data_IF_503549524469
#
_entry.id   IF_503549524469
#
_cell.length_a   1.000
_cell.length_b   1.000
_cell.length_c   1.000
_cell.angle_alpha   90.00
_cell.angle_beta   90.00
_cell.angle_gamma   90.00
#
_symmetry.space_group_name_H-M   'P 1'
#
loop_
_entity.id
_entity.type
_entity.pdbx_description
1 polymer ?
#
# COMPACT_ATOMS: atom_id res chain seq x y z
N UNK A 1 -0.83 -10.51 -26.09
CA UNK A 1 -0.76 -8.75 -25.98
C UNK A 1 -1.18 -7.87 -24.50
N UNK A 2 -3.04 -8.56 -24.72
CA UNK A 2 -3.74 -8.02 -23.12
C UNK A 2 -2.90 -8.29 -22.17
N UNK A 3 -2.62 -9.45 -21.79
CA UNK A 3 -2.24 -9.70 -20.29
C UNK A 3 -0.65 -8.64 -19.96
N UNK A 4 0.30 -8.37 -21.29
CA UNK A 4 0.80 -7.53 -21.11
C UNK A 4 0.75 -6.12 -20.49
N UNK A 5 -0.63 -5.66 -21.37
CA UNK A 5 -1.11 -4.25 -21.15
C UNK A 5 -1.64 -4.06 -20.08
N UNK A 6 -2.14 -5.30 -19.58
CA UNK A 6 -2.27 -4.76 -17.97
C UNK A 6 -1.28 -5.27 -16.85
N UNK A 7 -0.42 -6.13 -16.80
CA UNK A 7 0.96 -5.38 -16.22
C UNK A 7 1.10 -4.28 -16.47
N UNK A 8 1.10 -3.79 -17.31
CA UNK A 8 1.96 -2.32 -17.45
C UNK A 8 0.96 -1.58 -16.73
N UNK A 9 -0.27 -1.67 -16.50
CA UNK A 9 -1.37 -0.81 -16.28
C UNK A 9 -1.17 -0.71 -14.79
N UNK A 10 -0.88 -1.98 -14.10
CA UNK A 10 -1.01 -2.01 -12.86
C UNK A 10 0.38 -1.66 -12.45
N UNK A 11 2.03 -1.41 -13.56
CA UNK A 11 3.02 -1.14 -12.76
C UNK A 11 2.58 0.60 -12.89
N UNK A 12 1.73 1.10 -13.66
CA UNK A 12 1.64 2.47 -13.80
C UNK A 12 1.02 2.96 -12.32
N UNK A 13 0.09 2.11 -11.94
CA UNK A 13 -0.19 2.33 -10.82
C UNK A 13 0.76 2.30 -9.51
N UNK A 14 1.38 1.28 -9.73
CA UNK A 14 2.17 1.47 -8.83
C UNK A 14 3.95 2.33 -8.74
N UNK A 15 4.01 2.97 -9.99
CA UNK A 15 4.46 3.46 -9.67
C UNK A 15 3.64 5.52 -9.45
N UNK A 16 2.60 5.43 -9.52
CA UNK A 16 1.85 6.41 -8.98
C UNK A 16 1.78 6.49 -7.64
N UNK A 17 1.22 5.47 -6.85
CA UNK A 17 1.34 5.21 -5.69
C UNK A 17 2.53 6.03 -5.22
N UNK A 18 4.11 4.97 -5.64
CA UNK A 18 5.32 5.81 -4.71
C UNK A 18 5.02 7.78 -5.02
N UNK A 19 4.93 8.03 -6.01
CA UNK A 19 4.58 9.41 -6.29
C UNK A 19 3.84 9.84 -4.89
N UNK A 20 2.38 9.44 -4.66
CA UNK A 20 1.81 10.00 -3.68
C UNK A 20 2.36 9.91 -2.39
N UNK A 21 2.97 8.68 -2.48
CA UNK A 21 3.64 8.36 -0.67
C UNK A 21 4.89 8.97 -0.77
N UNK A 22 5.70 9.75 -1.72
CA UNK A 22 6.57 11.20 -1.70
C UNK A 22 6.26 12.56 -1.87
N UNK A 23 5.49 13.04 -2.18
CA UNK A 23 4.93 14.24 -2.04
C UNK A 23 3.90 14.61 -1.51
N UNK A 24 2.74 13.80 -0.67
CA UNK A 24 2.01 14.09 0.06
C UNK A 24 2.30 13.79 1.00
N UNK A 25 1.68 14.61 2.34
CA UNK A 25 1.10 16.14 1.97
C UNK A 25 1.71 17.48 2.03
N UNK A 26 3.09 16.93 1.97
CA UNK A 26 3.92 18.05 2.08
C UNK A 26 3.76 19.39 0.61
N UNK A 27 3.95 17.96 -0.76
CA UNK A 27 3.82 19.15 -2.02
C UNK A 27 2.96 18.60 -2.57
N UNK A 28 2.12 19.21 -3.81
CA UNK A 28 1.29 19.11 -4.93
C UNK A 28 1.64 17.97 -5.58
N UNK A 29 0.60 16.83 -5.97
CA UNK A 29 0.88 15.32 -6.63
C UNK A 29 1.06 15.61 -8.08
N UNK A 30 0.37 16.74 -8.66
CA UNK A 30 0.42 17.15 -10.30
C UNK A 30 1.47 18.13 -10.35
N UNK A 31 2.09 19.00 -9.86
CA UNK A 31 3.33 20.22 -9.60
C UNK A 31 4.57 19.85 -9.42
N UNK A 32 5.58 19.82 -9.04
CA UNK A 32 6.10 20.29 -10.89
C UNK A 32 5.64 18.51 -11.09
N UNK A 33 6.08 18.49 -12.35
CA UNK A 33 5.96 17.14 -13.28
C UNK A 33 7.45 16.42 -12.41
N UNK A 34 7.20 15.02 -12.84
CA UNK A 34 8.36 13.79 -12.19
C UNK A 34 9.80 14.38 -12.63
N UNK A 35 10.98 14.78 -11.71
CA UNK A 35 11.97 15.20 -11.61
C UNK A 35 13.36 14.44 -10.71
N UNK A 36 14.46 14.08 -11.05
CA UNK A 36 15.19 13.82 -9.77
C UNK A 36 15.34 14.69 -8.49
N UNK A 37 15.50 13.79 -7.08
CA UNK A 37 15.47 14.04 -6.15
C UNK A 37 16.63 15.32 -6.30
N UNK A 38 17.89 14.71 -6.30
CA UNK A 38 19.09 15.25 -6.33
C UNK A 38 19.62 16.51 -7.02
N UNK A 39 19.01 16.23 -8.32
CA UNK A 39 19.71 16.99 -9.77
C UNK A 39 18.24 18.20 -10.23
N UNK A 40 16.97 17.70 -9.87
CA UNK A 40 16.00 18.22 -10.33
C UNK A 40 15.89 18.29 -11.71
N UNK A 41 16.63 17.20 -12.88
CA UNK A 41 16.36 17.00 -14.10
C UNK A 41 14.92 16.68 -14.34
N UNK A 42 14.52 17.24 -15.07
CA UNK A 42 12.65 16.70 -15.54
C UNK A 42 13.19 15.72 -16.11
N UNK A 43 11.77 14.57 -15.53
CA UNK A 43 12.10 12.89 -16.38
C UNK A 43 11.28 13.04 -17.64
N UNK A 44 11.99 12.44 -18.57
CA UNK A 44 11.73 12.02 -19.87
C UNK A 44 11.03 10.93 -20.13
N UNK A 45 9.66 11.35 -20.89
CA UNK A 45 8.72 9.99 -21.23
C UNK A 45 8.93 8.63 -20.82
N UNK A 46 10.27 8.77 -21.61
CA UNK A 46 10.53 6.99 -21.51
C UNK A 46 11.31 6.76 -20.18
N UNK A 47 11.47 7.77 -19.29
CA UNK A 47 12.30 7.45 -18.16
C UNK A 47 11.40 7.28 -17.04
N UNK A 48 9.97 7.78 -17.48
CA UNK A 48 8.62 7.54 -16.37
C UNK A 48 7.96 5.91 -16.83
N UNK A 49 8.25 5.45 -17.78
CA UNK A 49 7.94 4.07 -17.86
C UNK A 49 7.95 2.85 -17.04
N UNK A 50 7.08 2.34 -15.88
CA UNK A 50 7.49 1.99 -15.03
C UNK A 50 8.14 0.53 -15.65
N UNK A 51 9.26 -0.05 -14.37
CA UNK A 51 9.98 -0.97 -14.55
C UNK A 51 11.26 -1.24 -15.84
N UNK A 52 11.00 -0.61 -16.88
CA UNK A 52 11.69 -0.67 -17.67
C UNK A 52 12.32 0.40 -17.95
N UNK A 53 12.26 1.83 -17.45
CA UNK A 53 13.19 3.01 -17.03
C UNK A 53 14.42 2.32 -15.99
N UNK A 54 14.04 1.65 -14.71
CA UNK A 54 14.97 1.31 -13.85
C UNK A 54 15.44 0.04 -14.56
N UNK A 55 15.17 -0.97 -15.39
CA UNK A 55 15.94 -1.45 -16.21
C UNK A 55 17.30 -1.12 -16.70
N UNK A 56 16.47 -0.28 -17.82
CA UNK A 56 17.65 0.60 -18.94
C UNK A 56 18.65 1.44 -17.93
N UNK A 57 18.23 2.01 -17.11
CA UNK A 57 19.08 3.20 -16.78
C UNK A 57 19.66 2.35 -15.06
N UNK A 58 19.53 0.85 -14.92
CA UNK A 58 20.36 0.41 -13.99
C UNK A 58 19.90 1.18 -12.77
N UNK A 59 18.47 2.02 -12.31
CA UNK A 59 18.45 2.15 -10.96
C UNK A 59 19.18 3.62 -11.13
N UNK A 60 19.57 4.22 -11.75
CA UNK A 60 20.66 5.23 -11.55
C UNK A 60 19.78 6.63 -12.66
N UNK A 61 19.99 7.67 -12.06
CA UNK A 61 20.12 8.76 -12.95
C UNK A 61 20.32 8.98 -14.25
N UNK A 62 19.92 9.51 -15.27
CA UNK A 62 20.53 9.75 -16.42
C UNK A 62 21.63 10.69 -16.30
N UNK A 63 21.11 12.51 -15.64
CA UNK A 63 21.92 12.91 -15.64
C UNK A 63 23.11 12.98 -14.55
N UNK A 64 22.69 13.03 -13.05
CA UNK A 64 23.34 13.14 -12.13
C UNK A 64 23.66 11.63 -11.55
N UNK A 65 23.78 10.16 -12.41
CA UNK A 65 24.05 8.85 -12.07
C UNK A 65 23.85 8.46 -10.13
N UNK A 66 22.87 9.69 -9.52
CA UNK A 66 22.20 9.18 -8.25
C UNK A 66 21.31 7.78 -8.63
N UNK A 67 21.87 6.87 -7.56
CA UNK A 67 20.75 5.68 -7.86
C UNK A 67 19.67 6.36 -7.16
N UNK A 68 18.01 5.58 -7.96
CA UNK A 68 17.01 5.50 -7.76
C UNK A 68 16.33 4.62 -6.57
N UNK A 69 15.93 4.73 -5.42
CA UNK A 69 15.56 3.68 -4.45
C UNK A 69 14.76 2.44 -5.17
N UNK A 70 15.03 1.29 -4.68
CA UNK A 70 14.43 -0.52 -5.36
C UNK A 70 13.02 -0.21 -4.82
N UNK A 71 12.67 0.31 -3.89
CA UNK A 71 11.42 0.33 -3.38
C UNK A 71 9.75 0.75 -4.89
N UNK A 72 10.73 1.42 -5.59
CA UNK A 72 9.61 1.77 -6.84
C UNK A 72 9.80 1.03 -7.60
N UNK A 73 10.67 0.17 -8.23
CA UNK A 73 10.82 -1.12 -8.58
C UNK A 73 9.93 -2.37 -8.04
N UNK A 74 9.70 -2.55 -6.78
CA UNK A 74 9.34 -3.68 -6.21
C UNK A 74 7.64 -3.12 -6.21
N UNK A 75 7.65 -1.70 -6.33
CA UNK A 75 5.96 -0.92 -6.67
C UNK A 75 5.02 -1.38 -7.57
N UNK A 76 6.46 -0.97 -8.45
CA UNK A 76 5.99 -1.42 -9.88
C UNK A 76 5.58 -3.14 -10.15
N UNK A 77 6.45 -3.59 -9.87
CA UNK A 77 6.09 -4.92 -10.03
C UNK A 77 5.34 -6.34 -9.18
N UNK A 78 4.93 -5.59 -8.32
CA UNK A 78 3.93 -5.84 -6.96
C UNK A 78 2.71 -5.50 -7.97
N UNK A 79 2.42 -4.40 -8.16
CA UNK A 79 0.96 -3.86 -8.74
C UNK A 79 0.79 -4.56 -10.01
N UNK A 80 2.01 -4.62 -10.98
CA UNK A 80 1.50 -5.50 -11.95
C UNK A 80 1.11 -6.87 -12.08
N UNK A 81 1.98 -7.34 -11.33
CA UNK A 81 1.48 -8.97 -10.54
C UNK A 81 -0.19 -8.81 -10.43
N UNK A 82 -0.35 -7.94 -9.61
CA UNK A 82 -1.41 -8.05 -9.03
C UNK A 82 -2.88 -8.12 -10.03
N UNK A 83 -2.54 -7.11 -10.80
CA UNK A 83 -3.39 -6.70 -12.18
C UNK A 83 -3.47 -7.73 -13.03
N UNK A 84 -2.19 -8.47 -13.09
CA UNK A 84 -2.38 -9.55 -14.11
C UNK A 84 -3.34 -10.58 -13.44
N UNK A 85 -2.93 -11.37 -12.06
CA UNK A 85 -4.14 -11.86 -11.34
C UNK A 85 -5.35 -11.61 -11.34
N UNK A 86 -5.89 -10.32 -11.38
CA UNK A 86 -7.02 -9.69 -11.58
C UNK A 86 -7.20 -10.09 -13.19
N UNK A 87 -6.31 -10.09 -14.39
CA UNK A 87 -6.86 -10.10 -15.51
C UNK A 87 -7.27 -12.00 -15.94
N UNK A 88 -6.60 -12.91 -14.94
CA UNK A 88 -6.63 -14.18 -14.66
C UNK A 88 -7.87 -14.29 -14.13
N UNK A 89 -8.55 -13.72 -13.35
CA UNK A 89 -10.06 -14.04 -12.85
C UNK A 89 -9.43 -14.64 -11.71
N UNK A 90 -8.18 -14.58 -10.96
CA UNK A 90 -7.57 -14.77 -9.63
C UNK A 90 -8.08 -14.52 -8.99
N UNK A 91 -8.66 -12.95 -9.14
CA UNK A 91 -8.66 -11.73 -8.05
C UNK A 91 -10.03 -11.14 -8.38
N UNK A 92 -10.76 -10.87 -7.55
CA UNK A 92 -11.82 -9.52 -7.75
C UNK A 92 -11.24 -8.04 -7.58
N UNK A 93 -12.26 -7.77 -8.63
CA UNK A 93 -12.03 -5.89 -8.93
C UNK A 93 -11.65 -5.23 -7.37
N UNK A 94 -12.31 -5.51 -6.06
CA UNK A 94 -12.53 -4.93 -5.03
C UNK A 94 -11.48 -5.57 -3.89
N UNK A 95 -10.81 -6.69 -4.62
CA UNK A 95 -9.62 -7.19 -3.64
C UNK A 95 -8.45 -6.52 -4.29
N UNK A 96 -8.30 -6.54 -5.50
CA UNK A 96 -7.57 -5.71 -6.64
C UNK A 96 -6.64 -4.04 -5.80
N UNK A 97 -8.08 -4.09 -5.91
CA UNK A 97 -8.13 -2.45 -5.19
C UNK A 97 -7.75 -2.01 -3.79
N UNK A 98 -8.20 -2.94 -2.99
CA UNK A 98 -7.82 -2.90 -1.95
C UNK A 98 -6.47 -3.09 -1.48
N UNK A 99 -5.60 -4.20 -2.54
CA UNK A 99 -4.51 -4.69 -2.12
C UNK A 99 -3.60 -2.96 -2.54
N UNK A 100 -4.09 -2.40 -3.53
CA UNK A 100 -3.11 -1.12 -4.19
C UNK A 100 -3.46 -0.09 -3.08
N UNK A 101 -4.47 -0.26 -2.31
CA UNK A 101 -4.84 0.87 -1.27
C UNK A 101 -4.41 0.46 0.11
N UNK A 102 -3.99 -0.31 0.00
CA UNK A 102 -3.15 -1.02 1.47
C UNK A 102 -2.17 -1.09 1.12
N UNK A 103 -1.28 -1.08 0.20
CA UNK A 103 0.00 -1.00 -0.11
C UNK A 103 0.65 0.62 -0.14
N UNK A 104 -0.56 1.35 -0.51
CA UNK A 104 -0.19 2.92 -0.03
C UNK A 104 -0.51 3.20 1.53
N UNK A 105 -0.98 3.06 1.97
CA UNK A 105 -1.39 3.00 3.78
C UNK A 105 -0.21 2.91 4.28
N UNK A 106 0.06 1.07 3.89
CA UNK A 106 1.43 0.61 4.24
C UNK A 106 2.49 1.52 4.08
N UNK A 107 3.11 2.02 3.00
CA UNK A 107 4.15 3.31 3.25
C UNK A 107 3.86 4.16 3.47
N UNK A 108 3.02 4.83 4.10
CA UNK A 108 2.73 5.66 4.39
C UNK A 108 3.14 5.50 5.78
N UNK A 109 2.91 4.68 6.95
CA UNK A 109 2.97 4.10 8.06
C UNK A 109 4.30 3.35 8.18
N UNK A 110 5.05 3.09 7.26
CA UNK A 110 6.73 2.28 7.17
C UNK A 110 7.24 4.02 7.74
N UNK A 111 6.76 5.11 6.52
CA UNK A 111 7.31 6.46 6.84
C UNK A 111 7.30 7.72 7.81
N UNK A 112 6.33 7.51 8.14
CA UNK A 112 5.66 8.23 9.02
C UNK A 112 5.08 7.98 10.45
N UNK A 113 4.55 6.50 10.31
CA UNK A 113 4.25 6.09 11.73
C UNK A 113 2.81 6.06 12.08
N UNK A 114 2.17 6.83 10.37
CA UNK A 114 1.07 7.35 10.66
C UNK A 114 0.67 7.20 9.19
N UNK A 115 -0.60 7.69 8.98
CA UNK A 115 -1.29 8.00 7.39
C UNK A 115 -2.06 9.47 7.40
N UNK A 116 -2.12 9.80 6.51
CA UNK A 116 -3.07 11.30 6.15
C UNK A 116 -4.35 10.82 6.23
N UNK A 117 -4.89 11.40 6.77
CA UNK A 117 -6.86 11.16 6.92
C UNK A 117 -7.41 11.03 5.95
N UNK A 118 -7.14 12.17 5.14
CA UNK A 118 -7.69 12.11 4.08
C UNK A 118 -7.45 10.80 2.70
N UNK A 119 -6.23 10.25 2.72
CA UNK A 119 -5.55 9.46 1.95
C UNK A 119 -6.55 7.97 2.31
N UNK A 120 -7.39 8.13 3.70
CA UNK A 120 -7.84 6.96 3.82
C UNK A 120 -9.32 7.08 3.65
N UNK A 121 -9.72 8.25 3.60
CA UNK A 121 -11.20 8.89 2.87
C UNK A 121 -11.65 8.56 1.67
N UNK A 122 -10.77 9.20 0.90
CA UNK A 122 -10.78 8.82 -0.30
C UNK A 122 -10.42 7.46 -1.12
N UNK A 123 -9.40 7.04 -0.22
CA UNK A 123 -9.43 5.21 -0.62
C UNK A 123 -10.35 4.53 -0.09
N UNK A 124 -10.88 4.57 1.00
CA UNK A 124 -12.01 3.80 1.26
C UNK A 124 -13.46 4.21 0.77
N UNK A 125 -13.58 5.57 0.14
CA UNK A 125 -15.11 5.70 -0.22
C UNK A 125 -15.46 4.98 -1.68
N UNK A 126 -14.61 4.17 -2.94
CA UNK A 126 -14.61 3.45 -3.59
C UNK A 126 -14.84 1.97 -2.95
N UNK A 127 -14.59 1.12 -1.96
CA UNK A 127 -14.89 0.62 -1.25
C UNK A 127 -16.30 0.41 -0.44
N UNK A 128 -16.65 1.54 -0.55
CA UNK A 128 -18.43 1.60 -0.10
C UNK A 128 -19.00 1.14 -1.02
N UNK A 129 -18.78 1.54 -2.17
CA UNK A 129 -19.57 0.60 -3.21
C UNK A 129 -19.61 -0.38 -3.47
N UNK A 130 -18.38 -1.02 -3.39
CA UNK A 130 -17.65 -2.52 -4.04
C UNK A 130 -17.93 -3.29 -2.50
N UNK A 131 -17.75 -2.51 -1.39
CA UNK A 131 -18.13 -3.69 -0.03
C UNK A 131 -19.29 -4.27 0.18
N UNK A 132 -19.38 -5.71 0.82
CA UNK A 132 -20.59 -6.21 1.61
C UNK A 132 -20.93 -6.02 2.96
N UNK A 133 -19.63 -5.89 3.69
CA UNK A 133 -19.81 -5.89 5.02
C UNK A 133 -20.01 -4.85 5.80
N UNK A 134 -21.02 -3.99 5.77
CA UNK A 134 -20.80 -2.28 6.46
C UNK A 134 -21.10 -2.88 7.98
N UNK A 135 -21.21 -3.64 7.91
CA UNK A 135 -21.54 -3.95 10.32
C UNK A 135 -20.61 -3.70 10.87
N UNK A 136 -19.55 -4.95 9.79
CA UNK A 136 -18.10 -4.77 10.21
C UNK A 136 -17.61 -3.52 10.17
N UNK A 137 -17.64 -3.08 9.05
CA UNK A 137 -17.21 -1.38 8.94
C UNK A 137 -17.45 -0.59 9.97
N UNK A 138 -18.76 -0.68 10.14
CA UNK A 138 -19.47 0.28 11.19
C UNK A 138 -19.24 0.33 12.50
N UNK A 139 -18.71 -1.80 13.06
CA UNK A 139 -18.12 -1.64 14.15
C UNK A 139 -16.10 -1.19 14.14
N UNK A 140 -15.55 -1.27 13.42
CA UNK A 140 -14.20 -0.89 13.02
C UNK A 140 -14.20 0.75 12.98
N UNK A 141 -14.90 1.76 12.60
CA UNK A 141 -15.07 2.74 13.19
C UNK A 141 -15.64 3.01 14.29
N UNK A 142 -16.25 2.24 15.02
CA UNK A 142 -16.72 2.84 16.61
C UNK A 142 -15.05 2.40 17.24
N UNK A 143 -14.66 1.28 17.10
CA UNK A 143 -13.45 1.02 17.49
C UNK A 143 -12.17 1.69 17.77
N UNK A 144 -12.24 2.65 16.23
CA UNK A 144 -11.38 3.94 15.88
C UNK A 144 -11.66 5.28 16.74
N UNK A 145 -13.01 5.38 16.89
CA UNK A 145 -13.34 6.72 17.53
C UNK A 145 -13.04 6.27 19.17
N UNK A 146 -13.41 4.95 19.47
CA UNK A 146 -13.03 4.81 21.08
C UNK A 146 -11.64 4.54 21.38
N UNK A 147 -10.45 4.43 20.91
CA UNK A 147 -9.22 4.33 20.94
C UNK A 147 -8.70 6.00 20.92
N UNK A 148 -9.27 6.71 19.94
CA UNK A 148 -8.92 8.21 19.85
C UNK A 148 -9.26 8.60 21.35
N UNK A 149 -10.65 8.56 21.95
CA UNK A 149 -11.03 9.34 22.78
C UNK A 149 -10.73 8.71 24.59
N UNK A 150 -10.22 7.83 24.29
CA UNK A 150 -9.22 6.85 25.45
C UNK A 150 -7.98 6.86 25.18
N UNK A 151 -7.49 7.46 24.52
CA UNK A 151 -5.94 7.19 24.34
C UNK A 151 -5.34 5.83 24.60
N UNK A 152 -5.89 5.33 23.52
CA UNK A 152 -5.25 3.85 23.94
C UNK A 152 -4.21 3.51 23.24
N UNK A 153 -3.39 3.25 23.67
CA UNK A 153 -1.99 2.81 22.80
C UNK A 153 -1.90 2.14 22.11
N UNK A 154 -3.07 2.10 21.51
CA UNK A 154 -3.36 1.36 20.51
C UNK A 154 -3.27 2.22 19.09
N UNK A 155 -2.70 1.93 17.97
CA UNK A 155 -2.69 3.23 16.84
C UNK A 155 -4.40 3.28 16.23
N UNK A 156 -4.92 4.50 16.04
CA UNK A 156 -6.12 4.59 15.50
C UNK A 156 -5.81 4.48 13.93
N UNK A 157 -5.27 4.67 13.52
CA UNK A 157 -4.88 3.74 12.20
C UNK A 157 -4.85 2.51 11.67
N UNK A 158 -4.61 1.32 12.42
CA UNK A 158 -4.68 0.04 12.73
C UNK A 158 -6.48 -0.40 12.29
N UNK A 159 -7.21 0.70 13.01
CA UNK A 159 -8.61 0.59 13.28
C UNK A 159 -9.27 1.02 12.36
N UNK A 160 -9.08 2.09 11.70
CA UNK A 160 -9.38 2.43 10.36
C UNK A 160 -8.70 1.41 9.24
N UNK A 161 -7.82 0.94 9.10
CA UNK A 161 -6.95 0.07 8.25
C UNK A 161 -7.75 -0.51 8.17
N UNK A 162 -8.52 -1.49 9.42
CA UNK A 162 -8.88 -2.81 9.44
C UNK A 162 -10.79 -2.68 9.15
N UNK A 163 -11.21 -1.35 9.55
CA UNK A 163 -12.26 -1.23 8.89
C UNK A 163 -12.66 -0.81 7.37
N UNK A 164 -11.65 -0.76 6.75
CA UNK A 164 -11.90 -0.43 5.38
C UNK A 164 -11.15 -1.80 4.63
N UNK A 165 -10.88 -3.00 5.55
CA UNK A 165 -10.15 -3.95 4.75
C UNK A 165 -12.11 -5.16 5.07
N UNK A 166 -12.09 -4.84 6.26
CA UNK A 166 -13.79 -5.56 6.47
C UNK A 166 -14.98 -5.11 5.97
N UNK A 167 -14.91 -3.98 4.93
CA UNK A 167 -16.05 -4.01 3.62
C UNK A 167 -15.74 -5.00 2.37
N UNK A 168 -14.59 -5.86 2.35
CA UNK A 168 -14.06 -7.18 1.55
C UNK A 168 -14.48 -8.57 2.45
N UNK A 169 -13.52 -8.02 3.46
CA UNK A 169 -13.16 -9.91 4.11
C UNK A 169 -14.52 -9.91 5.23
N UNK A 170 -14.97 -11.32 5.11
CA UNK A 170 -15.76 -11.32 6.19
C UNK A 170 -14.96 -11.86 7.66
N UNK A 171 -15.69 -11.43 8.97
CA UNK A 171 -14.99 -11.01 9.49
C UNK A 171 -14.10 -12.38 10.50
N UNK A 172 -14.24 -13.58 10.03
CA UNK A 172 -13.79 -14.69 10.52
C UNK A 172 -11.80 -14.71 9.33
N UNK A 173 -11.86 -13.96 8.36
CA UNK A 173 -10.76 -13.69 7.57
C UNK A 173 -10.20 -12.72 8.35
N UNK A 174 -10.97 -11.46 9.01
CA UNK A 174 -10.26 -10.37 9.34
C UNK A 174 -9.47 -11.42 10.78
N UNK A 175 -10.20 -11.77 11.37
CA UNK A 175 -9.54 -12.64 12.67
C UNK A 175 -7.97 -13.24 11.96
N UNK A 176 -8.09 -13.92 11.17
CA UNK A 176 -7.05 -14.46 10.55
C UNK A 176 -5.72 -13.51 10.42
N UNK A 177 -6.15 -12.75 9.81
CA UNK A 177 -5.05 -11.34 9.35
C UNK A 177 -4.50 -10.44 10.35
N UNK A 178 -5.06 -10.76 11.36
CA UNK A 178 -4.76 -9.51 12.88
C UNK A 178 -4.20 -10.93 13.14
N UNK A 179 -4.28 -11.96 12.97
CA UNK A 179 -3.30 -12.67 13.95
C UNK A 179 -2.27 -13.15 13.13
N UNK A 180 -1.61 -13.23 11.84
CA UNK A 180 -0.81 -13.49 11.42
C UNK A 180 -0.14 -12.30 11.12
N UNK A 181 -0.84 -10.95 11.21
CA UNK A 181 0.31 -9.27 11.23
C UNK A 181 0.66 -9.61 12.63
N UNK A 182 0.18 -10.05 13.83
CA UNK A 182 0.63 -10.56 14.70
C UNK A 182 1.77 -11.11 15.26
N UNK A 183 2.20 -12.45 14.58
CA UNK A 183 2.99 -13.29 14.63
C UNK A 183 3.71 -12.78 13.25
N UNK A 184 3.94 -12.08 12.91
CA UNK A 184 4.92 -11.51 11.85
C UNK A 184 5.16 -10.22 12.80
N UNK A 185 4.83 -9.55 13.27
CA UNK A 185 5.28 -8.28 14.37
C UNK A 185 5.95 -8.85 15.52
N UNK A 186 5.85 -9.85 16.11
CA UNK A 186 6.34 -10.73 17.15
C UNK A 186 7.89 -10.97 16.42
N UNK A 187 7.70 -11.71 15.37
CA UNK A 187 8.82 -12.49 14.82
C UNK A 187 10.15 -11.16 14.89
N UNK A 188 9.47 -10.15 13.90
CA UNK A 188 10.15 -9.09 13.82
C UNK A 188 10.60 -8.11 14.77
N UNK A 189 9.86 -8.08 16.03
CA UNK A 189 10.38 -7.46 17.37
C UNK A 189 11.49 -8.25 17.96
N UNK A 190 10.96 -9.26 17.93
CA UNK A 190 12.54 -10.70 18.70
C UNK A 190 13.98 -10.47 17.78
N UNK A 191 13.50 -10.39 16.27
CA UNK A 191 14.43 -9.97 15.65
C UNK A 191 15.54 -8.73 15.91
N UNK A 192 15.00 -7.66 15.83
CA UNK A 192 15.60 -6.12 16.45
C UNK A 192 15.76 -6.19 17.44
N UNK A 193 15.70 -6.97 18.75
CA UNK A 193 15.72 -6.74 20.01
C UNK A 193 15.68 -5.17 20.52
N UNK A 194 15.18 -4.43 19.56
CA UNK A 194 15.03 -2.81 20.26
C UNK A 194 13.67 -2.58 21.19
N UNK A 195 13.49 -2.38 22.15
CA UNK A 195 12.42 -2.37 23.23
C UNK A 195 11.87 -1.27 23.17
N UNK A 196 12.30 0.07 22.44
CA UNK A 196 11.92 1.42 22.43
C UNK A 196 11.42 2.33 21.26
N UNK A 197 11.43 1.56 20.04
CA UNK A 197 11.16 1.86 18.66
C UNK A 197 9.28 1.86 18.61
N UNK A 198 8.40 2.26 18.46
CA UNK A 198 7.08 2.03 17.82
C UNK A 198 7.47 1.52 16.54
N UNK A 199 6.33 0.21 16.71
CA UNK A 199 6.61 -0.50 15.05
C UNK A 199 5.33 -0.01 14.27
N UNK A 200 5.71 0.47 12.81
CA UNK A 200 4.54 0.79 11.90
C UNK A 200 3.96 -0.85 12.34
N UNK A 201 2.69 -1.02 12.38
CA UNK A 201 1.70 -2.16 12.73
C UNK A 201 1.18 -2.23 11.23
N UNK A 202 0.77 -1.34 10.14
CA UNK A 202 -0.25 -1.20 9.20
C UNK A 202 0.50 -2.56 7.70
N UNK A 203 2.23 -2.27 7.70
CA UNK A 203 2.68 -3.31 6.75
C UNK A 203 2.87 -4.37 7.18
N UNK A 204 2.34 -5.16 8.99
CA UNK A 204 2.27 -6.69 9.13
C UNK A 204 0.74 -7.14 8.51
N UNK A 205 -0.21 -6.02 8.21
CA UNK A 205 -1.49 -6.35 8.22
C UNK A 205 -1.58 -6.26 6.60
N UNK A 206 -0.70 -5.67 5.73
CA UNK A 206 -0.50 -5.71 4.21
C UNK A 206 -0.30 -6.74 3.92
N UNK A 207 0.81 -7.57 4.68
CA UNK A 207 1.56 -9.12 4.21
C UNK A 207 0.56 -9.63 4.99
N UNK A 208 -0.53 -9.73 5.86
CA UNK A 208 -1.16 -10.48 6.21
C UNK A 208 -2.15 -10.79 4.95
N UNK A 209 -2.58 -9.87 4.45
CA UNK A 209 -3.48 -10.06 3.70
C UNK A 209 -3.26 -9.96 2.44
N UNK A 210 -2.04 -10.06 2.04
CA UNK A 210 -0.94 -10.63 0.43
C UNK A 210 -1.09 -11.90 0.83
N UNK A 211 -0.42 -13.07 2.06
CA UNK A 211 -0.99 -14.11 2.58
C UNK A 211 -1.94 -14.99 2.05
N UNK A 212 -2.38 -14.50 3.22
CA UNK A 212 -4.11 -14.81 3.00
C UNK A 212 -4.74 -14.89 1.36
N UNK A 213 -4.91 -13.93 0.46
CA UNK A 213 -5.15 -13.90 -0.52
C UNK A 213 -4.06 -14.57 -1.59
N UNK A 214 -2.90 -14.85 -1.42
CA UNK A 214 -2.22 -16.02 -2.27
C UNK A 214 -2.44 -17.44 -2.02
N UNK A 215 -2.70 -17.76 -0.02
CA UNK A 215 -2.82 -18.87 -0.37
C UNK A 215 -4.68 -19.11 -0.61
N UNK A 216 -5.25 -18.49 -0.99
CA UNK A 216 -6.88 -19.08 -1.48
C UNK A 216 -6.83 -19.09 -3.05
N UNK A 217 -5.50 -18.66 -3.57
CA UNK A 217 -5.19 -18.86 -4.91
C UNK A 217 -4.52 -20.26 -5.36
N UNK A 218 -4.04 -20.67 -4.11
CA UNK A 218 -3.24 -22.15 -4.72
C UNK A 218 -4.45 -22.83 -3.98
#
# INVERSE_FOLDING_TARGET
>A
MLSIIYFFLGASFGSFIGLICDRFPERSIIFPRSHCSHCKHQLRFFEMIPILSQLFLRSRCRSCQTPIPFRYLFMELFCGVICLLYFYDFLSLEVTYFLYFSLCLSIFDLKHKSYPLLIWIVGTVPLLFMGNYYLSFALGIILAILSYMKHLNIGEGDFLYLASASLIFPFSKILLIIEIACLLGLAYFLLRRNLKECIAFVPFLFLGIVLLTFCSII
#
